data_IF_965852755848
#
_entry.id   IF_965852755848
#
_cell.length_a   1.000
_cell.length_b   1.000
_cell.length_c   1.000
_cell.angle_alpha   90.00
_cell.angle_beta   90.00
_cell.angle_gamma   90.00
#
_symmetry.space_group_name_H-M   'P 1'
#
loop_
_entity.id
_entity.type
_entity.pdbx_description
1 polymer ?
#
# COMPACT_ATOMS: atom_id res chain seq x y z
N UNK A 1 -7.04 28.22 -8.18
CA UNK A 1 -7.01 27.46 -7.27
C UNK A 1 -6.01 26.72 -8.25
N UNK A 2 -4.97 26.38 -8.38
CA UNK A 2 -3.96 25.75 -9.52
C UNK A 2 -3.79 24.47 -9.38
N UNK A 3 -4.00 23.55 -9.74
CA UNK A 3 -4.58 21.93 -9.70
C UNK A 3 -3.38 21.94 -9.91
N UNK A 4 -2.31 21.73 -9.42
CA UNK A 4 -0.83 21.00 -9.40
C UNK A 4 -0.86 19.82 -9.95
N UNK A 5 -0.98 19.36 -11.09
CA UNK A 5 -1.23 18.46 -12.02
C UNK A 5 0.78 17.84 -11.41
N UNK A 6 0.08 17.25 -10.10
CA UNK A 6 1.57 16.05 -9.16
C UNK A 6 1.08 14.95 -10.83
N UNK A 7 2.84 14.64 -11.08
CA UNK A 7 2.90 13.97 -11.89
C UNK A 7 3.17 13.09 -11.05
N UNK A 8 2.37 12.13 -11.12
CA UNK A 8 1.83 10.52 -10.38
C UNK A 8 2.86 10.16 -11.73
N UNK A 9 4.13 9.89 -11.21
CA UNK A 9 5.03 9.45 -12.12
C UNK A 9 4.49 7.93 -12.47
N UNK A 10 3.69 7.37 -13.65
CA UNK A 10 2.89 6.51 -13.33
C UNK A 10 3.72 5.06 -13.53
N UNK A 11 4.04 4.25 -12.32
CA UNK A 11 5.29 3.64 -11.38
C UNK A 11 4.88 2.20 -12.45
N UNK A 12 5.99 1.30 -12.91
CA UNK A 12 5.47 0.79 -13.82
C UNK A 12 4.87 -0.67 -12.79
N UNK A 13 4.46 -1.72 -14.06
CA UNK A 13 3.86 -2.80 -12.83
C UNK A 13 5.32 -3.81 -12.49
N UNK A 14 6.72 -3.47 -12.88
CA UNK A 14 7.44 -3.90 -12.89
C UNK A 14 8.04 -3.82 -11.61
N UNK A 15 7.38 -2.70 -10.39
CA UNK A 15 7.16 -2.53 -9.01
C UNK A 15 6.72 -4.05 -8.10
N UNK A 16 5.47 -4.38 -8.42
CA UNK A 16 4.94 -5.55 -8.41
C UNK A 16 6.18 -6.79 -8.31
N UNK A 17 7.13 -6.92 -9.04
CA UNK A 17 7.84 -8.27 -9.14
C UNK A 17 8.53 -8.22 -8.30
N UNK A 18 9.13 -6.66 -7.56
CA UNK A 18 10.10 -6.52 -6.30
C UNK A 18 8.95 -6.60 -4.71
N UNK A 19 7.43 -6.92 -5.43
CA UNK A 19 6.50 -7.32 -4.10
C UNK A 19 6.21 -5.80 -3.33
N UNK A 20 6.29 -4.66 -4.30
CA UNK A 20 5.77 -3.25 -4.06
C UNK A 20 5.23 -2.47 -4.17
N UNK A 21 4.24 -1.71 -4.06
CA UNK A 21 2.86 -1.22 -4.00
C UNK A 21 3.02 0.57 -3.86
N UNK A 22 2.27 1.31 -4.27
CA UNK A 22 2.50 2.75 -4.14
C UNK A 22 1.86 2.84 -2.55
N UNK A 23 2.72 3.67 -2.03
CA UNK A 23 1.85 3.79 -0.77
C UNK A 23 0.31 4.68 -0.73
N UNK A 24 -0.72 4.86 -0.09
CA UNK A 24 -1.74 5.14 -0.10
C UNK A 24 -1.95 6.71 0.09
N UNK A 25 -1.10 6.86 1.42
CA UNK A 25 -1.57 8.64 1.50
C UNK A 25 -0.24 9.18 0.88
N UNK A 26 0.84 8.52 0.04
CA UNK A 26 1.51 9.00 -0.72
C UNK A 26 2.41 8.07 -1.88
N UNK A 27 1.92 8.77 -3.08
CA UNK A 27 1.78 7.75 -4.05
C UNK A 27 3.36 7.71 -4.79
N UNK A 28 4.45 8.25 -4.20
CA UNK A 28 5.87 8.62 -4.28
C UNK A 28 6.25 7.51 -4.10
N UNK A 29 5.83 7.36 -2.45
CA UNK A 29 7.39 5.82 -2.16
C UNK A 29 6.70 4.96 -1.87
N UNK A 30 7.24 3.74 -2.21
CA UNK A 30 7.20 2.50 -2.11
C UNK A 30 6.94 1.61 -0.91
N UNK A 31 5.78 1.34 -0.64
CA UNK A 31 5.48 0.29 0.34
C UNK A 31 5.37 -1.20 -0.06
N UNK A 32 6.56 -1.80 1.16
CA UNK A 32 6.69 -3.29 0.91
C UNK A 32 5.60 -3.89 1.36
N UNK A 33 4.90 -4.85 0.46
CA UNK A 33 3.76 -5.66 0.63
C UNK A 33 4.07 -6.89 1.61
N UNK A 34 5.09 -7.09 1.87
CA UNK A 34 5.59 -8.08 2.99
C UNK A 34 5.69 -7.58 4.54
N UNK A 35 6.17 -6.21 4.66
CA UNK A 35 6.66 -6.16 6.11
C UNK A 35 6.07 -4.58 6.42
N UNK A 36 5.38 -4.48 5.68
CA UNK A 36 4.43 -3.09 5.60
C UNK A 36 4.99 -1.80 5.65
N UNK A 37 6.48 -1.75 5.39
CA UNK A 37 7.55 -0.71 5.21
C UNK A 37 6.88 0.13 4.86
N UNK A 38 7.28 0.96 4.29
CA UNK A 38 7.18 2.68 3.28
C UNK A 38 8.49 2.55 3.56
N UNK A 39 9.08 2.55 2.07
CA UNK A 39 10.64 3.43 1.86
C UNK A 39 10.47 4.95 1.25
N UNK A 40 11.72 5.39 1.70
CA UNK A 40 11.72 6.68 0.71
C UNK A 40 11.80 6.87 -0.66
N UNK A 41 11.96 7.67 -1.14
CA UNK A 41 11.50 7.90 -2.63
C UNK A 41 12.63 7.80 -3.60
N UNK A 42 13.95 7.47 -2.69
CA UNK A 42 15.46 7.08 -3.34
C UNK A 42 15.01 5.75 -3.91
N UNK A 43 14.58 4.93 -2.77
CA UNK A 43 14.25 3.50 -2.47
C UNK A 43 13.46 3.16 -3.95
N UNK A 44 12.81 4.08 -5.03
CA UNK A 44 12.25 3.57 -5.98
C UNK A 44 13.33 2.97 -7.01
N UNK A 45 14.67 2.83 -6.84
CA UNK A 45 15.38 2.21 -7.88
C UNK A 45 14.84 0.76 -7.50
N UNK A 46 15.09 0.45 -8.97
CA UNK A 46 14.86 -1.25 -8.57
C UNK A 46 15.92 -2.05 -8.03
N UNK A 47 17.13 -1.49 -8.06
CA UNK A 47 18.37 -2.25 -7.56
C UNK A 47 18.46 -1.78 -5.74
N UNK A 48 17.26 -0.86 -4.81
CA UNK A 48 16.90 -0.33 -3.80
C UNK A 48 15.85 -1.42 -2.98
N UNK A 49 14.66 -1.35 -3.89
CA UNK A 49 14.11 -2.45 -3.79
C UNK A 49 14.40 -4.35 -3.70
N UNK A 50 15.46 -4.69 -4.94
CA UNK A 50 15.64 -6.19 -4.65
C UNK A 50 16.82 -6.20 -3.39
N UNK A 51 17.54 -4.73 -3.33
CA UNK A 51 18.43 -5.01 -1.62
C UNK A 51 17.92 -5.17 -0.58
N UNK A 52 16.53 -4.32 -0.54
CA UNK A 52 15.73 -4.52 0.38
C UNK A 52 15.08 -6.30 0.56
N UNK A 53 14.39 -6.22 -0.57
CA UNK A 53 14.19 -7.74 -0.35
C UNK A 53 15.20 -9.05 -0.21
N UNK A 54 16.19 -8.66 -0.37
CA UNK A 54 17.38 -9.49 -0.35
C UNK A 54 17.45 -9.59 1.16
N UNK A 55 18.23 -8.50 1.76
CA UNK A 55 18.31 -8.21 3.63
C UNK A 55 17.21 -8.30 4.20
N UNK A 56 15.91 -7.82 4.21
CA UNK A 56 14.90 -8.37 5.07
C UNK A 56 13.82 -9.33 4.59
N UNK A 57 14.29 -10.03 3.26
CA UNK A 57 13.28 -11.11 2.87
C UNK A 57 13.81 -11.97 2.34
N UNK A 58 15.19 -12.67 2.70
CA UNK A 58 15.93 -13.37 1.96
C UNK A 58 15.08 -14.92 1.36
N UNK A 59 14.07 -14.96 1.93
CA UNK A 59 13.20 -16.40 1.42
C UNK A 59 12.74 -16.19 0.72
N UNK A 60 11.97 -15.15 0.16
CA UNK A 60 10.88 -14.13 -0.61
C UNK A 60 11.59 -13.66 -1.79
N UNK A 61 12.43 -13.62 -2.02
CA UNK A 61 13.33 -13.23 -3.59
C UNK A 61 13.48 -13.89 -4.30
N UNK A 62 12.57 -15.38 -4.36
CA UNK A 62 12.99 -16.55 -5.37
C UNK A 62 11.27 -16.79 -5.91
N UNK A 63 10.54 -15.32 -5.18
CA UNK A 63 8.91 -15.54 -5.69
C UNK A 63 8.60 -14.60 -6.75
N UNK A 64 7.87 -15.60 -7.33
CA UNK A 64 7.30 -15.01 -8.60
C UNK A 64 6.52 -13.59 -8.73
N UNK A 65 6.48 -13.23 -9.71
CA UNK A 65 5.19 -11.68 -9.90
C UNK A 65 3.75 -12.49 -9.42
N UNK A 66 3.53 -13.93 -9.91
CA UNK A 66 2.21 -13.87 -9.63
C UNK A 66 2.13 -14.44 -8.15
N UNK A 67 3.12 -14.77 -7.33
CA UNK A 67 2.78 -15.06 -5.66
C UNK A 67 2.51 -13.29 -5.02
N UNK A 68 3.44 -12.23 -5.88
CA UNK A 68 3.20 -10.90 -5.60
C UNK A 68 1.62 -10.22 -5.72
N UNK A 69 1.52 -10.25 -7.04
CA UNK A 69 -0.06 -10.46 -7.39
C UNK A 69 -1.57 -10.65 -6.66
N UNK A 70 -1.09 -11.67 -5.83
CA UNK A 70 -1.57 -12.72 -4.62
C UNK A 70 -1.81 -12.19 -3.42
N UNK A 71 -0.64 -11.83 -3.25
CA UNK A 71 0.00 -10.79 -2.06
C UNK A 71 -0.89 -9.42 -2.44
N UNK A 72 -1.16 -8.56 -3.49
CA UNK A 72 -1.19 -7.50 -3.06
C UNK A 72 -3.03 -7.48 -3.40
N UNK A 73 -3.61 -8.52 -3.83
CA UNK A 73 -5.12 -8.71 -3.93
C UNK A 73 -5.62 -8.93 -2.62
N UNK A 74 -4.95 -9.91 -1.58
CA UNK A 74 -5.14 -10.08 -0.33
C UNK A 74 -4.87 -8.86 0.34
N UNK A 75 -3.79 -7.91 0.09
CA UNK A 75 -3.84 -6.30 1.12
C UNK A 75 -4.79 -5.64 0.79
N UNK A 76 -5.36 -5.26 -0.66
CA UNK A 76 -6.69 -4.55 -0.90
C UNK A 76 -8.10 -5.28 -0.39
N UNK A 77 -8.13 -6.94 -0.11
CA UNK A 77 -9.51 -7.19 0.24
C UNK A 77 -9.24 -7.12 1.90
N UNK A 78 -8.20 -6.68 2.40
CA UNK A 78 -8.07 -6.74 3.89
C UNK A 78 -8.80 -5.44 4.26
N UNK A 79 -9.78 -5.90 5.57
CA UNK A 79 -10.21 -4.71 6.06
C UNK A 79 -9.16 -3.99 6.61
N UNK A 80 -8.71 -2.40 6.39
CA UNK A 80 -8.32 -1.66 6.91
C UNK A 80 -8.94 -0.71 7.82
N UNK A 81 -8.59 -1.08 8.98
CA UNK A 81 -9.32 0.45 10.27
C UNK A 81 -10.30 1.18 9.53
N UNK A 82 -9.81 1.82 8.66
CA UNK A 82 -10.20 3.34 8.06
C UNK A 82 -11.32 2.75 7.20
N UNK A 83 -11.52 1.31 6.73
CA UNK A 83 -12.91 0.83 6.37
C UNK A 83 -13.51 0.53 7.57
N UNK A 84 -12.98 0.21 8.83
CA UNK A 84 -13.93 0.00 10.09
C UNK A 84 -14.49 0.64 10.76
N UNK A 85 -14.09 2.10 10.24
CA UNK A 85 -14.87 3.08 10.77
C UNK A 85 -15.85 4.28 10.08
N UNK A 86 -15.59 4.11 9.20
CA UNK A 86 -16.55 4.28 7.77
C UNK A 86 -17.92 3.61 7.47
N UNK A 87 -17.72 2.17 8.67
CA UNK A 87 -19.07 1.43 8.60
C UNK A 87 -19.89 1.69 9.83
N UNK A 88 -19.36 2.98 10.77
CA UNK A 88 -19.99 2.46 12.29
C UNK A 88 -20.49 4.08 11.94
N UNK A 89 -20.82 5.12 11.29
CA UNK A 89 -21.28 6.17 10.92
C UNK A 89 -22.57 6.41 10.60
N UNK A 90 -23.85 4.96 10.38
CA UNK A 90 -24.97 4.75 10.67
C UNK A 90 -25.41 4.40 12.13
N UNK A 91 -25.03 5.01 13.04
CA UNK A 91 -26.04 5.02 13.88
C UNK A 91 -26.95 5.94 13.86
N UNK A 92 -28.43 5.91 13.69
CA UNK A 92 -29.67 6.98 13.69
C UNK A 92 -29.59 7.33 15.05
N UNK A 93 -29.31 8.29 15.31
CA UNK A 93 -29.78 9.23 16.17
C UNK A 93 -31.63 9.01 16.36
N UNK A 94 -31.68 8.15 16.75
CA UNK A 94 -33.52 7.52 17.66
C UNK A 94 -33.18 8.25 19.00
N UNK A 95 -33.54 10.07 18.90
CA UNK A 95 -33.80 10.71 20.18
C UNK A 95 -34.24 10.08 21.41
N UNK A 96 -32.96 10.43 22.12
CA UNK A 96 -33.22 9.92 23.81
C UNK A 96 -34.11 11.27 24.38
N UNK A 97 -35.20 11.22 24.51
CA UNK A 97 -36.04 12.42 25.29
C UNK A 97 -35.58 11.64 26.81
N UNK A 98 -34.98 12.76 27.86
CA UNK A 98 -34.33 12.95 28.96
C UNK A 98 -35.66 13.70 29.84
N UNK A 99 -36.54 13.40 30.76
CA UNK A 99 -37.71 14.05 31.33
C UNK A 99 -37.17 15.52 31.87
#
# INVERSE_FOLDING_TARGET
>A
MSESKKRCRQYSVDYLKFGFIPSLPDKQSPMCLLCNKVLGNDAMKPSKLQDHLRRCHPDKTEKDLKYFQTLKDKFQKRPTLDRMFASTSQRSDDGLRAS
#
